data_IF_161335640040
#
_entry.id   IF_161335640040
#
_cell.length_a   1.000
_cell.length_b   1.000
_cell.length_c   1.000
_cell.angle_alpha   90.00
_cell.angle_beta   90.00
_cell.angle_gamma   90.00
#
_symmetry.space_group_name_H-M   'P 1'
#
loop_
_entity.id
_entity.type
_entity.pdbx_description
1 polymer ?
#
# COMPACT_ATOMS: atom_id res chain seq x y z
N UNK A 1 26.17 14.04 -28.63
CA UNK A 1 26.58 12.80 -27.30
C UNK A 1 24.93 13.19 -27.11
N UNK A 2 24.38 11.84 -26.95
CA UNK A 2 22.86 11.43 -27.02
C UNK A 2 22.72 11.57 -24.86
N UNK A 3 21.81 12.45 -24.62
CA UNK A 3 21.03 12.35 -23.37
C UNK A 3 20.76 11.18 -22.78
N UNK A 4 22.17 10.13 -21.60
CA UNK A 4 21.78 9.17 -21.08
C UNK A 4 20.85 9.49 -20.25
N UNK A 5 19.68 9.95 -20.27
CA UNK A 5 18.46 10.32 -19.40
C UNK A 5 18.58 9.21 -17.82
N UNK A 6 19.46 10.19 -16.76
CA UNK A 6 19.69 9.86 -15.71
C UNK A 6 18.44 9.05 -15.50
N UNK A 7 18.21 7.75 -15.15
CA UNK A 7 17.19 7.13 -14.78
C UNK A 7 17.28 6.14 -13.10
N UNK A 8 16.31 6.17 -12.41
CA UNK A 8 16.37 5.55 -11.40
C UNK A 8 15.28 4.59 -10.80
N UNK A 9 15.42 3.71 -9.23
CA UNK A 9 14.61 2.53 -9.31
C UNK A 9 14.30 2.44 -8.25
N UNK A 10 13.09 2.20 -7.96
CA UNK A 10 12.21 1.34 -6.93
C UNK A 10 11.84 0.33 -6.14
N UNK A 11 12.71 -0.34 -5.84
CA UNK A 11 12.07 -1.78 -5.58
C UNK A 11 11.05 -1.54 -4.04
N UNK A 12 9.85 -2.76 -4.10
CA UNK A 12 9.20 -2.28 -3.15
C UNK A 12 9.19 -3.92 -2.82
N UNK A 13 9.50 -4.66 -1.48
CA UNK A 13 8.91 -5.72 -1.60
C UNK A 13 8.33 -6.19 0.00
N UNK A 14 6.59 -6.11 -0.21
CA UNK A 14 5.51 -6.35 0.33
C UNK A 14 5.29 -7.83 0.50
N UNK A 15 4.69 -8.24 1.54
CA UNK A 15 4.12 -9.37 2.10
C UNK A 15 3.43 -10.01 0.80
N UNK A 16 2.88 -9.77 0.15
CA UNK A 16 1.88 -10.31 -1.39
C UNK A 16 2.53 -10.05 -2.15
N UNK A 17 3.69 -8.73 -2.71
CA UNK A 17 3.81 -8.50 -3.91
C UNK A 17 5.25 -8.07 -4.09
N UNK A 18 5.78 -8.56 -4.93
CA UNK A 18 7.47 -7.83 -5.19
C UNK A 18 7.17 -6.87 -6.16
N UNK A 19 7.33 -5.26 -6.22
CA UNK A 19 7.07 -4.48 -7.45
C UNK A 19 8.44 -3.63 -7.66
N UNK A 20 8.14 -3.12 -8.81
CA UNK A 20 9.37 -2.59 -9.02
C UNK A 20 8.88 -1.29 -9.91
N UNK A 21 9.10 0.10 -9.67
CA UNK A 21 9.76 1.46 -10.44
C UNK A 21 10.73 1.64 -11.39
N UNK A 22 10.99 1.81 -12.89
CA UNK A 22 11.81 2.61 -13.06
C UNK A 22 10.94 4.34 -13.60
N UNK A 23 11.61 5.12 -13.14
CA UNK A 23 11.49 6.60 -14.01
C UNK A 23 12.64 7.29 -14.20
N UNK A 24 12.69 8.38 -14.51
CA UNK A 24 13.16 9.07 -15.06
C UNK A 24 12.81 10.22 -14.47
N UNK A 25 13.39 12.23 -14.02
CA UNK A 25 12.83 13.00 -13.69
C UNK A 25 12.51 13.42 -15.28
N UNK A 26 10.85 14.47 -14.56
CA UNK A 26 10.45 15.12 -15.63
C UNK A 26 9.60 16.54 -15.47
N UNK A 27 10.78 17.47 -14.95
CA UNK A 27 10.50 18.80 -14.60
C UNK A 27 10.38 18.54 -13.04
N UNK A 28 9.44 18.80 -12.33
CA UNK A 28 8.85 18.75 -10.93
C UNK A 28 8.42 17.04 -10.40
N UNK A 29 7.93 16.82 -11.79
CA UNK A 29 7.52 15.69 -11.45
C UNK A 29 8.63 14.52 -12.34
N UNK A 30 7.96 12.87 -12.22
CA UNK A 30 8.74 12.12 -13.09
C UNK A 30 7.80 11.06 -14.09
N UNK A 31 8.23 10.64 -14.84
CA UNK A 31 7.85 9.64 -15.83
C UNK A 31 8.23 8.05 -15.70
N UNK A 32 7.42 7.56 -15.69
CA UNK A 32 7.39 6.16 -15.41
C UNK A 32 8.43 5.57 -17.19
N UNK A 33 9.38 4.42 -16.79
CA UNK A 33 9.95 3.74 -17.70
C UNK A 33 9.86 3.08 -18.31
N UNK A 34 9.74 2.21 -16.82
CA UNK A 34 9.96 0.75 -16.82
C UNK A 34 8.80 0.10 -15.52
N UNK A 35 8.20 -0.68 -15.54
CA UNK A 35 7.51 -1.51 -14.27
C UNK A 35 7.36 -2.69 -14.05
N UNK A 36 7.44 -3.55 -12.49
CA UNK A 36 7.31 -4.68 -12.87
C UNK A 36 6.18 -5.08 -11.69
N UNK A 37 5.90 -5.86 -11.72
CA UNK A 37 5.22 -6.56 -10.55
C UNK A 37 4.69 -8.21 -10.68
N UNK A 38 4.72 -8.69 -9.93
CA UNK A 38 4.78 -10.42 -9.31
C UNK A 38 4.06 -10.15 -8.35
N UNK A 39 2.88 -11.13 -8.05
CA UNK A 39 2.64 -11.84 -6.67
C UNK A 39 3.46 -13.04 -6.20
N UNK A 40 4.18 -12.79 -5.05
CA UNK A 40 5.14 -13.55 -4.73
C UNK A 40 4.59 -14.65 -3.25
N UNK A 41 3.26 -13.44 -2.60
CA UNK A 41 3.09 -14.43 -1.36
C UNK A 41 3.95 -14.48 -0.52
N UNK A 42 5.09 -13.93 -0.40
CA UNK A 42 5.98 -13.37 0.41
C UNK A 42 5.66 -14.39 2.76
N UNK A 43 4.76 -13.45 2.76
CA UNK A 43 4.60 -13.66 3.90
C UNK A 43 3.09 -14.73 4.22
N UNK A 44 2.86 -15.73 3.03
CA UNK A 44 1.94 -16.57 3.26
C UNK A 44 2.84 -17.96 4.50
N UNK A 45 1.21 -18.23 5.51
CA UNK A 45 1.84 -18.89 6.14
C UNK A 45 2.35 -18.28 7.77
N UNK A 46 2.99 -16.73 7.39
CA UNK A 46 3.96 -16.33 8.54
C UNK A 46 3.17 -16.19 9.84
N UNK A 47 1.92 -15.90 9.41
CA UNK A 47 0.98 -15.45 11.09
C UNK A 47 0.85 -16.67 12.54
N UNK A 48 1.37 -17.88 11.27
CA UNK A 48 1.09 -19.44 11.98
C UNK A 48 2.34 -19.65 12.30
N UNK A 49 3.65 -20.14 10.89
CA UNK A 49 4.58 -20.54 11.48
C UNK A 49 5.80 -19.69 12.12
N UNK A 50 5.64 -17.97 11.86
CA UNK A 50 6.77 -17.19 12.71
C UNK A 50 7.86 -17.45 11.63
N UNK A 51 8.32 -18.10 10.33
CA UNK A 51 8.83 -17.75 9.38
C UNK A 51 8.16 -17.86 7.93
N UNK A 52 9.50 -17.09 7.52
CA UNK A 52 9.11 -17.16 5.55
C UNK A 52 9.33 -18.51 4.90
N UNK A 53 8.07 -19.04 4.13
CA UNK A 53 8.47 -20.11 3.85
C UNK A 53 9.73 -20.46 2.59
N UNK A 54 9.75 -21.77 2.28
CA UNK A 54 11.16 -22.01 1.40
C UNK A 54 10.53 -21.82 0.34
N UNK A 55 9.46 -22.08 -0.02
CA UNK A 55 8.74 -22.27 -1.54
C UNK A 55 8.41 -20.10 -2.00
N UNK A 56 7.70 -19.43 -0.86
CA UNK A 56 7.41 -18.30 -0.62
C UNK A 56 9.12 -17.50 -1.31
N UNK A 57 10.58 -18.11 -0.65
CA UNK A 57 11.29 -17.13 -0.35
C UNK A 57 11.78 -17.87 -1.94
N UNK A 58 11.80 -18.62 -2.74
CA UNK A 58 12.28 -19.15 -4.05
C UNK A 58 11.35 -18.54 -5.34
N UNK A 59 10.17 -18.22 -4.94
CA UNK A 59 9.67 -17.44 -5.84
C UNK A 59 9.66 -15.97 -5.81
N UNK A 60 10.05 -15.58 -4.33
CA UNK A 60 10.60 -14.00 -4.49
C UNK A 60 11.50 -13.82 -4.91
N UNK A 61 12.84 -14.90 -4.85
CA UNK A 61 14.45 -14.61 -5.23
C UNK A 61 14.22 -14.56 -6.69
N UNK A 62 13.15 -15.67 -7.42
CA UNK A 62 13.18 -15.62 -8.62
C UNK A 62 12.32 -14.14 -9.28
N UNK A 63 11.57 -13.32 -8.35
CA UNK A 63 11.22 -11.87 -9.22
C UNK A 63 12.24 -10.75 -9.00
N UNK A 64 12.89 -11.29 -7.80
CA UNK A 64 13.87 -10.07 -7.38
C UNK A 64 15.86 -10.31 -8.37
N UNK A 65 15.37 -11.48 -8.84
CA UNK A 65 16.33 -11.75 -9.89
C UNK A 65 16.05 -11.05 -11.22
N UNK A 66 14.74 -11.21 -11.75
CA UNK A 66 13.77 -10.46 -12.45
C UNK A 66 14.11 -8.95 -12.94
N UNK A 67 13.91 -8.51 -11.31
CA UNK A 67 14.41 -7.03 -11.37
C UNK A 67 15.85 -6.07 -11.28
N UNK A 68 16.68 -7.38 -10.71
CA UNK A 68 18.02 -7.07 -11.07
C UNK A 68 18.76 -7.55 -11.94
N UNK A 69 17.87 -7.80 -13.07
CA UNK A 69 18.62 -7.53 -14.81
C UNK A 69 17.66 -6.39 -15.48
N UNK A 70 16.57 -6.50 -14.70
CA UNK A 70 15.73 -5.10 -15.74
C UNK A 70 17.43 -3.76 -15.03
N UNK A 71 17.35 -3.75 -13.82
CA UNK A 71 18.32 -2.55 -13.25
C UNK A 71 19.34 -2.70 -13.75
N UNK A 72 20.41 -3.66 -14.24
CA UNK A 72 21.53 -3.41 -14.71
C UNK A 72 21.65 -3.50 -16.35
N UNK A 73 20.45 -3.58 -17.32
CA UNK A 73 20.56 -3.29 -18.67
C UNK A 73 20.10 -1.62 -18.55
N UNK A 74 19.63 -0.80 -17.54
CA UNK A 74 19.64 0.51 -17.32
C UNK A 74 20.94 1.19 -17.16
N UNK A 75 21.53 2.14 -17.14
CA UNK A 75 22.38 3.07 -16.12
C UNK A 75 21.35 4.01 -15.32
N UNK A 76 21.13 2.95 -14.62
CA UNK A 76 20.69 3.60 -13.38
C UNK A 76 21.73 4.75 -12.16
N UNK A 77 20.99 5.76 -12.32
CA UNK A 77 22.14 7.31 -11.28
C UNK A 77 21.85 6.67 -9.79
N UNK A 78 20.54 6.34 -9.56
CA UNK A 78 20.81 5.58 -8.32
C UNK A 78 18.96 4.56 -8.15
N UNK A 79 19.44 3.72 -6.91
CA UNK A 79 18.31 3.25 -6.85
C UNK A 79 18.11 2.83 -4.97
N UNK A 80 16.89 2.63 -4.74
CA UNK A 80 16.49 2.07 -3.30
C UNK A 80 15.56 1.07 -3.34
N UNK A 81 15.99 -0.26 -2.68
CA UNK A 81 15.22 -1.12 -2.61
C UNK A 81 14.75 -1.36 -0.75
N UNK A 82 13.11 -1.67 -0.83
CA UNK A 82 12.70 -2.09 0.43
C UNK A 82 12.15 -2.85 0.38
N UNK A 83 12.11 -3.99 2.12
CA UNK A 83 11.56 -4.66 2.27
C UNK A 83 10.53 -4.09 3.57
N UNK A 84 9.30 -4.72 3.39
CA UNK A 84 8.20 -4.31 4.74
C UNK A 84 8.13 -5.26 5.58
N UNK A 85 6.29 -5.49 5.77
CA UNK A 85 5.91 -6.38 6.93
C UNK A 85 6.25 -7.84 6.83
N UNK A 86 6.10 -8.45 5.98
CA UNK A 86 6.86 -9.50 5.41
C UNK A 86 7.80 -9.96 6.11
N UNK A 87 8.97 -9.61 5.75
CA UNK A 87 10.63 -9.56 6.06
C UNK A 87 10.55 -9.41 7.35
N UNK A 88 9.65 -7.90 8.33
CA UNK A 88 9.64 -7.41 9.17
C UNK A 88 9.69 -8.20 10.35
N UNK A 89 8.32 -9.40 10.02
CA UNK A 89 8.33 -10.21 10.99
C UNK A 89 8.35 -11.21 11.15
N UNK A 90 9.28 -11.97 9.78
CA UNK A 90 9.60 -13.00 9.77
C UNK A 90 11.10 -13.18 10.84
N UNK A 91 11.05 -14.57 11.61
CA UNK A 91 12.53 -14.37 12.21
C UNK A 91 13.81 -14.84 11.43
N UNK A 92 12.93 -15.76 10.11
CA UNK A 92 14.35 -15.69 9.27
C UNK A 92 14.63 -14.38 7.66
N UNK A 93 13.42 -13.65 7.97
CA UNK A 93 13.64 -12.21 7.22
C UNK A 93 14.86 -11.91 6.67
N UNK A 94 15.81 -11.48 7.87
CA UNK A 94 17.39 -10.89 7.40
C UNK A 94 17.77 -11.80 6.43
N UNK A 95 18.12 -13.12 6.79
CA UNK A 95 18.51 -14.04 6.46
C UNK A 95 18.23 -14.44 5.47
N UNK A 96 16.72 -14.11 4.75
CA UNK A 96 16.85 -14.12 3.01
C UNK A 96 16.53 -12.57 2.72
N UNK A 97 16.74 -11.96 2.84
CA UNK A 97 17.31 -10.59 2.61
C UNK A 97 19.07 -10.99 2.53
N UNK A 98 19.71 -11.03 3.05
CA UNK A 98 21.12 -12.15 3.36
C UNK A 98 21.05 -12.82 1.69
N UNK A 99 20.11 -13.55 2.00
CA UNK A 99 20.08 -14.20 0.36
C UNK A 99 20.19 -13.48 -0.95
N UNK A 100 19.09 -12.93 -1.05
CA UNK A 100 18.69 -11.79 -2.17
C UNK A 100 19.91 -11.02 -1.99
N UNK A 101 21.07 -10.18 -1.57
CA UNK A 101 22.15 -9.32 -1.70
C UNK A 101 23.16 -10.47 -2.43
N UNK A 102 23.56 -11.94 -1.81
CA UNK A 102 24.12 -12.67 -2.17
C UNK A 102 24.22 -13.01 -4.15
N UNK A 103 22.51 -13.61 -4.29
CA UNK A 103 22.23 -14.13 -5.64
C UNK A 103 21.94 -13.47 -6.76
N UNK A 104 21.68 -11.79 -6.26
CA UNK A 104 21.01 -10.81 -6.95
C UNK A 104 21.60 -9.30 -6.91
N UNK A 105 23.05 -9.15 -5.77
CA UNK A 105 23.29 -8.03 -5.91
C UNK A 105 22.86 -7.18 -5.16
N UNK A 106 21.27 -7.18 -5.26
CA UNK A 106 20.61 -6.22 -4.60
C UNK A 106 20.49 -5.67 -3.14
N UNK A 107 20.77 -4.62 -2.71
CA UNK A 107 20.76 -4.29 -1.53
C UNK A 107 19.26 -3.86 -1.23
N UNK A 108 18.45 -4.61 0.20
CA UNK A 108 17.16 -4.51 0.27
C UNK A 108 17.12 -3.75 1.90
N UNK A 109 16.90 -2.93 2.08
CA UNK A 109 16.81 -1.87 3.65
C UNK A 109 15.48 -2.65 4.43
N UNK A 110 15.05 -3.47 5.29
CA UNK A 110 14.14 -3.73 5.73
C UNK A 110 13.27 -2.64 6.67
N UNK A 111 12.29 -1.62 6.45
CA UNK A 111 12.08 -0.52 6.76
C UNK A 111 11.29 -0.47 7.69
N UNK A 112 10.90 0.13 8.85
CA UNK A 112 9.57 0.72 9.67
C UNK A 112 8.40 0.94 9.32
N UNK A 113 7.15 0.66 9.69
CA UNK A 113 6.16 0.81 9.28
C UNK A 113 5.65 2.29 9.15
N UNK A 114 6.77 2.96 10.24
CA UNK A 114 6.65 4.59 10.45
C UNK A 114 7.06 5.38 9.01
N UNK A 115 8.17 5.00 8.97
CA UNK A 115 9.12 5.11 6.95
C UNK A 115 8.30 4.62 5.94
N UNK A 116 7.67 3.00 5.86
CA UNK A 116 6.76 2.94 5.17
C UNK A 116 5.70 3.42 4.90
N UNK A 117 4.51 4.52 5.97
CA UNK A 117 3.37 5.36 5.99
C UNK A 117 4.20 6.58 5.46
N UNK A 118 5.47 7.12 6.11
CA UNK A 118 5.81 8.55 5.00
C UNK A 118 6.29 8.26 3.40
N UNK A 119 6.41 7.32 3.18
CA UNK A 119 6.53 6.90 2.05
C UNK A 119 5.41 6.83 0.68
N UNK A 120 4.65 6.48 1.55
CA UNK A 120 3.41 6.40 1.15
C UNK A 120 2.73 7.48 1.09
N UNK A 121 2.47 8.52 2.11
CA UNK A 121 2.94 9.63 1.50
C UNK A 121 3.09 10.66 1.16
N UNK A 122 4.33 10.97 1.32
CA UNK A 122 4.99 11.32 0.09
C UNK A 122 4.38 10.95 -1.60
N UNK A 123 4.10 9.95 -1.59
CA UNK A 123 3.99 9.44 -3.27
C UNK A 123 2.66 9.54 -3.36
N UNK A 124 1.42 10.16 -2.29
CA UNK A 124 0.22 10.51 -2.38
C UNK A 124 0.32 11.55 -2.83
N UNK A 125 1.26 12.77 -2.04
CA UNK A 125 1.09 14.15 -1.68
C UNK A 125 0.39 14.60 -3.01
N UNK A 126 1.01 14.23 -4.32
CA UNK A 126 -0.03 15.00 -5.43
C UNK A 126 -1.17 15.22 -5.91
N UNK A 127 -2.19 14.21 -4.53
CA UNK A 127 -3.59 14.07 -4.76
C UNK A 127 -4.15 14.91 -3.17
N UNK A 128 -3.32 15.33 -2.60
CA UNK A 128 -3.97 16.23 -1.28
C UNK A 128 -4.23 17.80 -1.69
N UNK A 129 -5.36 17.71 -1.47
CA UNK A 129 -6.27 19.10 -2.33
C UNK A 129 -5.96 20.54 -1.29
N UNK A 130 -5.73 21.27 -1.51
CA UNK A 130 -5.29 22.80 -1.20
C UNK A 130 -6.29 23.33 -0.35
N UNK A 131 -7.48 22.80 -0.65
CA UNK A 131 -8.63 23.49 0.57
C UNK A 131 -8.68 22.37 1.82
N UNK A 132 -8.25 20.82 1.89
CA UNK A 132 -8.65 20.59 2.84
C UNK A 132 -7.82 21.06 3.94
N UNK A 133 -8.22 21.20 5.18
CA UNK A 133 -7.57 21.21 6.30
C UNK A 133 -6.86 19.95 7.00
N UNK A 134 -7.20 19.00 6.50
CA UNK A 134 -6.59 17.65 6.83
C UNK A 134 -6.76 16.42 5.83
N UNK A 135 -5.72 15.88 6.23
CA UNK A 135 -5.96 14.51 5.23
C UNK A 135 -5.85 13.46 6.15
N UNK A 136 -6.82 12.20 6.11
CA UNK A 136 -6.31 11.14 6.50
C UNK A 136 -6.29 10.11 5.29
N UNK A 137 -4.97 9.58 5.26
CA UNK A 137 -4.20 8.99 4.38
C UNK A 137 -4.31 6.87 5.07
N UNK A 138 -4.53 5.90 4.43
CA UNK A 138 -4.90 4.89 4.70
C UNK A 138 -4.05 3.97 3.62
N UNK A 139 -3.27 2.93 3.91
CA UNK A 139 -2.07 2.04 2.78
C UNK A 139 -3.01 0.75 3.80
N UNK A 140 -3.74 -0.16 3.04
CA UNK A 140 -4.24 -1.54 2.82
C UNK A 140 -3.22 -2.81 2.49
N UNK A 141 -2.08 -2.62 3.20
CA UNK A 141 -1.08 -3.50 2.73
C UNK A 141 -1.22 -5.09 2.77
N UNK A 142 -0.55 -5.95 2.23
CA UNK A 142 -0.49 -7.61 2.22
C UNK A 142 -0.01 -8.26 3.91
N UNK A 143 0.65 -7.47 4.77
CA UNK A 143 0.47 -7.82 5.84
C UNK A 143 0.53 -6.94 7.15
N UNK A 144 0.24 -5.55 6.85
CA UNK A 144 -0.08 -4.20 8.01
C UNK A 144 -1.05 -3.42 6.95
N UNK A 145 -1.90 -2.60 7.69
CA UNK A 145 -2.51 -1.35 7.13
C UNK A 145 -1.95 -0.33 7.81
N UNK A 146 -1.69 0.82 7.62
CA UNK A 146 -1.07 1.93 8.30
C UNK A 146 -2.25 3.23 7.82
N UNK A 147 -2.35 3.79 8.74
CA UNK A 147 -3.15 5.19 9.26
C UNK A 147 -2.37 5.86 9.62
N UNK A 148 -2.37 7.03 8.69
CA UNK A 148 -1.70 8.59 8.93
C UNK A 148 -2.62 9.84 8.41
N UNK A 149 -3.17 10.70 10.19
CA UNK A 149 -3.63 11.77 9.88
C UNK A 149 -2.35 12.91 10.01
N UNK A 150 -2.82 13.44 8.47
CA UNK A 150 -1.71 15.10 8.48
C UNK A 150 -2.73 16.47 8.85
N UNK A 151 -2.29 16.92 9.41
CA UNK A 151 -3.19 18.28 9.25
C UNK A 151 -1.94 19.62 8.65
N UNK A 152 -2.91 20.11 7.59
CA UNK A 152 -2.33 21.80 7.32
C UNK A 152 -1.69 22.38 8.59
N UNK A 153 -0.49 22.79 8.84
CA UNK A 153 -0.10 24.01 9.67
C UNK A 153 0.08 25.39 8.99
N UNK A 154 0.78 26.27 9.58
CA UNK A 154 1.44 27.63 9.24
C UNK A 154 2.62 27.20 8.04
N UNK A 155 3.56 26.24 8.54
CA UNK A 155 4.90 25.73 7.99
C UNK A 155 4.98 24.59 7.21
N UNK A 156 3.50 23.95 6.52
CA UNK A 156 3.35 23.12 5.74
C UNK A 156 2.65 22.25 5.88
N UNK A 157 2.84 20.71 5.62
CA UNK A 157 1.75 19.49 6.43
C UNK A 157 2.45 18.95 7.30
N UNK A 158 1.77 18.49 7.99
CA UNK A 158 2.60 18.00 9.38
C UNK A 158 1.91 16.61 9.63
N UNK A 159 2.30 15.34 10.30
CA UNK A 159 1.63 14.25 10.69
C UNK A 159 1.35 14.46 12.05
N UNK A 160 -0.17 14.38 12.70
CA UNK A 160 -0.71 14.35 13.64
C UNK A 160 -0.76 13.04 14.33
N UNK A 161 -1.00 12.16 13.28
CA UNK A 161 -1.31 10.89 14.00
C UNK A 161 -0.87 10.13 13.38
N UNK A 162 -0.94 8.39 13.59
CA UNK A 162 -0.04 7.52 13.02
C UNK A 162 -0.87 6.17 13.87
N UNK A 163 -0.60 5.33 13.52
CA UNK A 163 -1.49 3.80 13.66
C UNK A 163 -0.83 2.80 12.59
N UNK A 164 0.04 2.04 13.09
CA UNK A 164 -0.04 0.72 12.24
C UNK A 164 -0.40 -0.51 12.58
N UNK A 165 -1.43 -1.43 11.83
CA UNK A 165 -2.02 -2.47 12.39
C UNK A 165 -1.76 -3.97 11.87
N UNK A 166 -1.60 -4.77 12.44
CA UNK A 166 -0.69 -5.49 11.95
C UNK A 166 -1.70 -6.63 11.15
N UNK A 167 -2.44 -6.37 10.17
CA UNK A 167 -3.55 -6.65 9.61
C UNK A 167 -3.72 -6.27 7.94
N UNK A 168 -2.77 -6.87 7.36
CA UNK A 168 -3.39 -6.87 5.69
C UNK A 168 -3.93 -7.86 4.82
N UNK A 169 -4.18 -7.99 3.84
CA UNK A 169 -4.97 -8.64 3.11
C UNK A 169 -4.61 -10.28 3.28
N UNK A 170 -3.38 -10.56 3.14
CA UNK A 170 -2.60 -11.70 3.60
C UNK A 170 -2.72 -12.25 4.65
N UNK A 171 -2.36 -11.42 5.98
CA UNK A 171 -2.69 -11.39 7.56
C UNK A 171 -4.00 -12.22 7.81
N UNK A 172 -4.90 -11.23 7.04
CA UNK A 172 -6.26 -11.47 7.49
C UNK A 172 -6.61 -13.27 7.04
N UNK A 173 -6.75 -13.67 5.42
CA UNK A 173 -7.11 -14.40 4.71
C UNK A 173 -6.35 -16.10 5.29
N UNK A 174 -4.85 -15.60 5.62
CA UNK A 174 -4.65 -16.72 6.37
C UNK A 174 -5.14 -16.86 8.02
N UNK A 175 -4.93 -15.85 8.30
CA UNK A 175 -5.99 -16.27 10.01
C UNK A 175 -7.51 -16.97 9.70
N UNK A 176 -8.24 -16.87 8.27
CA UNK A 176 -9.17 -17.28 8.16
C UNK A 176 -9.00 -18.88 7.08
N UNK A 177 -7.60 -19.33 7.68
CA UNK A 177 -8.12 -20.94 7.31
C UNK A 177 -7.79 -20.69 5.56
N UNK A 178 -7.77 -19.86 4.71
CA UNK A 178 -7.52 -19.97 2.98
C UNK A 178 -8.92 -20.21 2.61
N UNK A 179 -9.43 -19.29 2.20
CA UNK A 179 -10.73 -20.02 1.34
C UNK A 179 -11.82 -19.39 0.97
N UNK A 180 -12.99 -19.27 0.33
CA UNK A 180 -13.94 -18.39 0.77
C UNK A 180 -14.62 -17.69 1.67
N UNK A 181 -14.11 -16.50 2.07
CA UNK A 181 -14.82 -15.76 3.34
C UNK A 181 -16.15 -15.79 3.71
N UNK A 182 -16.37 -16.74 4.34
CA UNK A 182 -17.46 -16.48 4.62
C UNK A 182 -18.35 -15.23 5.29
N UNK A 183 -19.24 -15.12 5.43
CA UNK A 183 -20.02 -13.83 6.02
C UNK A 183 -20.07 -13.82 7.52
N UNK A 184 -19.90 -14.65 8.35
CA UNK A 184 -19.86 -14.63 9.59
C UNK A 184 -17.78 -14.13 10.20
N UNK A 185 -17.51 -14.69 9.21
CA UNK A 185 -15.90 -14.70 9.15
C UNK A 185 -15.44 -13.13 9.07
N UNK A 186 -16.09 -12.28 7.82
CA UNK A 186 -15.91 -11.36 7.51
C UNK A 186 -16.23 -10.68 8.54
N UNK A 187 -17.50 -10.64 9.02
CA UNK A 187 -18.46 -9.65 10.77
C UNK A 187 -17.28 -9.79 11.61
N UNK A 188 -16.38 -10.84 11.72
CA UNK A 188 -15.85 -11.04 13.22
C UNK A 188 -14.37 -10.41 12.61
N UNK A 189 -13.82 -10.48 11.52
CA UNK A 189 -12.74 -9.11 11.52
C UNK A 189 -12.72 -7.90 10.86
N UNK A 190 -13.81 -7.30 10.87
CA UNK A 190 -14.50 -6.53 10.59
C UNK A 190 -15.21 -5.85 12.03
N UNK A 191 -15.53 -6.54 13.23
CA UNK A 191 -15.47 -6.54 14.30
C UNK A 191 -14.21 -5.72 15.12
N UNK A 192 -13.04 -6.85 15.07
CA UNK A 192 -11.94 -6.58 15.55
C UNK A 192 -11.00 -5.54 15.29
N UNK A 193 -11.03 -5.56 13.73
CA UNK A 193 -9.91 -4.12 13.09
C UNK A 193 -10.98 -2.92 13.68
N UNK A 194 -12.59 -2.95 13.53
CA UNK A 194 -13.24 -1.79 14.27
C UNK A 194 -12.79 -1.45 16.00
N UNK A 195 -12.45 -2.25 16.74
CA UNK A 195 -12.48 -2.47 17.64
C UNK A 195 -11.02 -1.55 18.28
N UNK A 196 -10.08 -1.88 17.09
CA UNK A 196 -8.69 -1.57 17.31
C UNK A 196 -8.26 0.04 16.74
N UNK A 197 -9.25 0.05 15.88
CA UNK A 197 -8.74 1.64 15.07
C UNK A 197 -9.90 2.66 16.28
N UNK A 198 -11.07 2.38 16.60
CA UNK A 198 -11.92 3.14 16.96
C UNK A 198 -11.22 4.23 17.84
N UNK A 199 -10.40 3.73 18.94
CA UNK A 199 -9.73 4.88 19.52
C UNK A 199 -9.02 5.95 19.12
N UNK A 200 -8.36 5.55 17.81
CA UNK A 200 -7.35 6.11 17.41
C UNK A 200 -8.67 7.54 16.32
N UNK A 201 -9.79 6.61 15.65
CA UNK A 201 -10.53 7.86 15.55
C UNK A 201 -11.05 9.04 16.33
N UNK A 202 -11.36 8.14 17.66
CA UNK A 202 -11.88 9.26 18.83
C UNK A 202 -11.01 10.07 18.94
N UNK A 203 -9.86 9.42 19.13
CA UNK A 203 -8.45 10.61 19.95
C UNK A 203 -8.38 11.85 18.73
N UNK A 204 -8.57 11.71 17.63
CA UNK A 204 -8.34 12.25 16.49
C UNK A 204 -9.57 13.30 15.91
N UNK A 205 -10.93 12.75 16.39
CA UNK A 205 -11.82 13.27 15.98
C UNK A 205 -12.34 13.27 14.45
N UNK A 206 -12.01 11.96 14.02
CA UNK A 206 -11.95 12.18 12.46
C UNK A 206 -13.07 12.20 11.79
N UNK A 207 -14.44 11.99 12.77
CA UNK A 207 -16.02 11.74 12.39
C UNK A 207 -16.56 13.11 12.03
N UNK A 208 -16.11 14.35 13.14
CA UNK A 208 -16.35 15.41 13.42
C UNK A 208 -15.66 16.22 11.81
N UNK A 209 -14.43 16.12 11.79
CA UNK A 209 -13.94 16.45 10.24
C UNK A 209 -14.42 16.19 9.38
N UNK A 210 -14.80 15.27 8.92
CA UNK A 210 -15.34 14.66 8.08
C UNK A 210 -16.94 15.25 7.91
N UNK A 211 -17.44 15.60 8.51
CA UNK A 211 -18.80 16.10 8.85
C UNK A 211 -18.70 17.83 8.67
N UNK A 212 -17.64 18.58 9.12
CA UNK A 212 -17.33 19.50 8.75
C UNK A 212 -16.58 19.83 7.54
N UNK A 213 -16.54 19.12 6.61
CA UNK A 213 -16.01 19.49 5.37
C UNK A 213 -14.27 19.42 5.33
N UNK A 214 -13.77 19.20 6.73
CA UNK A 214 -12.17 19.44 6.63
C UNK A 214 -11.01 18.51 6.61
N UNK A 215 -11.79 17.05 6.45
CA UNK A 215 -11.26 16.11 5.93
C UNK A 215 -11.21 15.21 4.61
N UNK A 216 -9.98 15.69 3.72
CA UNK A 216 -9.85 14.70 3.01
C UNK A 216 -9.72 13.41 3.17
N UNK A 217 -10.09 12.06 2.33
CA UNK A 217 -9.19 10.70 2.90
C UNK A 217 -8.86 10.46 1.41
N UNK A 218 -7.83 9.51 1.81
CA UNK A 218 -6.88 9.06 0.57
C UNK A 218 -6.42 7.46 0.97
N UNK A 219 -7.06 6.84 0.45
CA UNK A 219 -6.46 5.72 0.61
C UNK A 219 -5.54 4.91 -0.88
N UNK A 220 -4.54 4.37 -0.48
CA UNK A 220 -3.71 3.79 -1.76
C UNK A 220 -3.64 2.16 -1.30
N UNK A 221 -3.42 1.50 -2.13
CA UNK A 221 -3.02 -0.26 -2.31
C UNK A 221 -3.67 -0.67 -3.18
N UNK A 222 -2.87 -2.47 -3.17
CA UNK A 222 -3.65 -2.94 -4.69
C UNK A 222 -5.60 -3.62 -4.11
N UNK A 223 -5.45 -3.02 -2.77
CA UNK A 223 -7.51 -3.33 -2.56
C UNK A 223 -7.73 -2.07 -2.85
N UNK A 224 -7.28 -0.84 -2.83
CA UNK A 224 -8.12 0.05 -3.27
C UNK A 224 -8.67 0.61 -4.57
N UNK A 225 -7.25 0.37 -5.32
CA UNK A 225 -7.02 0.25 -6.59
C UNK A 225 -7.77 -0.96 -7.27
N UNK A 226 -8.08 -1.88 -6.52
CA UNK A 226 -8.85 -2.86 -7.47
C UNK A 226 -10.46 -2.94 -7.30
N UNK A 227 -10.87 -2.22 -5.81
CA UNK A 227 -12.10 -1.61 -5.58
C UNK A 227 -12.48 -0.70 -6.53
N UNK A 228 -11.65 0.40 -6.68
CA UNK A 228 -11.78 1.79 -7.80
C UNK A 228 -12.29 1.35 -8.95
N UNK A 229 -11.35 -0.18 -9.50
CA UNK A 229 -11.59 -0.30 -10.82
C UNK A 229 -12.63 -1.16 -11.19
N UNK A 230 -13.28 -2.05 -10.32
CA UNK A 230 -14.37 -2.64 -10.21
C UNK A 230 -15.62 -1.95 -10.40
N UNK A 231 -15.89 -0.99 -9.45
CA UNK A 231 -16.63 0.19 -9.39
C UNK A 231 -16.82 0.76 -10.40
N UNK A 232 -15.65 0.83 -11.08
CA UNK A 232 -16.20 1.98 -12.54
C UNK A 232 -16.34 1.07 -13.49
N UNK A 233 -16.46 -0.73 -12.91
CA UNK A 233 -17.18 -1.75 -14.29
C UNK A 233 -15.87 -2.07 -15.76
N UNK A 234 -14.53 -1.42 -15.30
CA UNK A 234 -13.50 -1.55 -15.99
C UNK A 234 -13.01 -2.88 -16.56
N UNK A 235 -13.46 -2.79 -18.02
CA UNK A 235 -12.74 -4.41 -18.30
C UNK A 235 -11.05 -4.82 -18.73
N UNK A 236 -10.88 -3.79 -18.19
CA UNK A 236 -9.35 -4.23 -17.76
C UNK A 236 -8.41 -3.02 -17.16
N UNK A 237 -7.79 -3.33 -16.09
CA UNK A 237 -7.19 -2.33 -15.08
C UNK A 237 -6.53 -1.05 -16.17
N UNK A 238 -7.15 0.26 -15.67
CA UNK A 238 -6.37 1.27 -16.13
C UNK A 238 -5.91 2.23 -15.16
N UNK A 239 -5.25 2.59 -15.32
CA UNK A 239 -4.42 3.52 -14.14
C UNK A 239 -5.24 5.31 -14.05
N UNK A 240 -5.03 5.48 -15.60
CA UNK A 240 -5.47 7.44 -15.46
C UNK A 240 -6.81 7.01 -15.43
N UNK A 241 -8.03 5.91 -15.12
CA UNK A 241 -9.31 5.76 -14.52
C UNK A 241 -9.23 5.93 -13.06
N UNK A 242 -7.64 5.12 -12.57
CA UNK A 242 -8.18 4.61 -10.87
C UNK A 242 -7.50 6.08 -10.24
N UNK A 243 -6.76 6.53 -10.51
CA UNK A 243 -5.31 6.94 -9.59
C UNK A 243 -6.58 8.66 -9.83
N UNK A 244 -6.28 9.19 -8.43
CA UNK A 244 -7.54 10.19 -8.16
C UNK A 244 -8.65 9.67 -8.21
N UNK A 245 -9.37 8.95 -9.02
CA UNK A 245 -10.69 8.30 -8.33
C UNK A 245 -10.80 8.88 -7.54
N UNK A 246 -12.39 9.98 -6.58
CA UNK A 246 -12.83 10.35 -5.78
C UNK A 246 -13.96 9.71 -5.72
N UNK A 247 -14.48 9.17 -4.79
CA UNK A 247 -15.76 8.31 -5.03
C UNK A 247 -16.26 8.20 -3.64
N UNK A 248 -17.77 8.14 -3.40
CA UNK A 248 -18.14 7.93 -2.02
C UNK A 248 -18.15 6.89 -1.51
N UNK A 249 -17.67 7.34 -0.12
CA UNK A 249 -17.61 5.43 0.93
C UNK A 249 -18.34 4.86 0.31
N UNK A 250 -19.77 5.02 0.70
CA UNK A 250 -20.69 4.14 0.13
C UNK A 250 -21.54 3.28 -0.81
N UNK A 251 -20.59 3.77 -2.14
CA UNK A 251 -20.09 3.23 -3.15
C UNK A 251 -19.17 1.99 -3.36
N UNK A 252 -18.18 2.57 -2.68
CA UNK A 252 -17.08 1.60 -2.64
C UNK A 252 -17.21 0.47 -1.60
N UNK A 253 -18.21 0.54 -0.29
CA UNK A 253 -18.93 -0.58 0.38
C UNK A 253 -19.89 -1.39 -0.33
N UNK A 254 -20.94 -0.34 -1.16
CA UNK A 254 -21.37 -1.04 -2.06
C UNK A 254 -20.66 -2.48 -3.08
N UNK A 255 -19.60 -1.68 -3.53
CA UNK A 255 -18.77 -2.71 -4.70
C UNK A 255 -18.12 -3.47 -3.89
N UNK A 256 -17.46 -3.52 -2.74
CA UNK A 256 -17.29 -4.82 -1.50
C UNK A 256 -18.49 -5.47 -1.33
N UNK A 257 -19.75 -5.14 -1.39
CA UNK A 257 -21.03 -6.35 -0.94
C UNK A 257 -21.08 -6.97 -2.03
N UNK A 258 -21.28 -6.49 -3.45
CA UNK A 258 -21.19 -7.02 -4.63
C UNK A 258 -19.96 -7.84 -4.48
N UNK A 259 -18.80 -7.74 -4.57
CA UNK A 259 -17.97 -9.41 -4.53
C UNK A 259 -17.92 -9.93 -3.32
N UNK A 260 -18.65 -9.68 -2.20
CA UNK A 260 -19.03 -10.62 -0.92
C UNK A 260 -20.65 -11.64 -1.72
N UNK A 261 -21.04 -11.33 -2.84
CA UNK A 261 -22.30 -11.86 -3.19
C UNK A 261 -21.39 -12.98 -4.35
N UNK A 262 -20.16 -12.59 -4.79
CA UNK A 262 -19.94 -13.37 -6.44
C UNK A 262 -19.15 -14.88 -5.39
N UNK A 263 -19.43 -15.94 -6.08
CA UNK A 263 -18.07 -16.60 -5.92
C UNK A 263 -16.92 -16.46 -6.33
N UNK A 264 -16.20 -17.39 -5.50
CA UNK A 264 -14.76 -17.13 -5.84
C UNK A 264 -14.03 -17.19 -7.24
N UNK A 265 -14.91 -18.62 -8.11
CA UNK A 265 -14.44 -18.15 -9.50
C UNK A 265 -14.83 -17.02 -10.13
N UNK A 266 -16.45 -16.53 -9.77
CA UNK A 266 -16.56 -14.85 -10.61
C UNK A 266 -15.87 -14.04 -10.24
N UNK A 267 -15.39 -13.94 -9.05
CA UNK A 267 -14.19 -13.13 -8.90
C UNK A 267 -12.76 -13.29 -9.31
N UNK A 268 -12.09 -14.69 -9.62
CA UNK A 268 -11.03 -15.08 -10.34
C UNK A 268 -11.36 -14.09 -11.63
N UNK A 269 -12.41 -14.59 -12.41
CA UNK A 269 -13.64 -14.30 -13.67
C UNK A 269 -13.34 -12.52 -13.60
N UNK A 270 -12.97 -11.62 -12.71
CA UNK A 270 -13.19 -10.67 -12.77
C UNK A 270 -11.91 -9.85 -13.25
N UNK A 271 -11.78 -9.28 -14.57
CA UNK A 271 -11.32 -8.82 -15.32
C UNK A 271 -9.85 -7.65 -14.34
N UNK A 272 -10.56 -7.10 -13.96
CA UNK A 272 -9.76 -5.85 -12.54
C UNK A 272 -8.86 -6.62 -11.49
N UNK A 273 -9.61 -8.38 -11.40
CA UNK A 273 -9.11 -8.86 -9.68
C UNK A 273 -8.52 -9.74 -10.57
N UNK A 274 -8.94 -10.77 -11.24
CA UNK A 274 -8.10 -11.81 -11.66
C UNK A 274 -8.15 -13.08 -10.48
N UNK A 275 -7.72 -14.42 -10.57
CA UNK A 275 -7.36 -15.31 -9.69
C UNK A 275 -6.29 -14.89 -8.78
N UNK A 276 -5.34 -14.31 -8.85
CA UNK A 276 -4.23 -14.26 -8.09
C UNK A 276 -4.69 -13.08 -6.45
N UNK A 277 -5.65 -12.11 -6.90
CA UNK A 277 -6.23 -11.62 -6.04
C UNK A 277 -7.74 -12.43 -5.70
N UNK A 278 -8.49 -12.81 -5.84
CA UNK A 278 -10.14 -12.98 -5.85
C UNK A 278 -10.06 -13.79 -4.37
N UNK A 279 -9.13 -14.30 -3.67
CA UNK A 279 -9.24 -14.76 -2.42
C UNK A 279 -8.83 -13.70 -1.16
N UNK A 280 -7.92 -12.69 -1.81
CA UNK A 280 -7.30 -11.64 -0.84
C UNK A 280 -8.35 -10.00 -0.85
N UNK A 281 -9.06 -10.02 -1.71
CA UNK A 281 -9.90 -8.73 -2.12
C UNK A 281 -11.04 -8.86 -0.96
N UNK A 282 -11.63 -9.76 -0.17
CA UNK A 282 -12.69 -9.74 0.54
C UNK A 282 -12.09 -9.55 1.80
N UNK A 283 -10.84 -10.11 2.22
CA UNK A 283 -10.10 -9.74 3.32
C UNK A 283 -10.06 -8.25 3.13
N UNK A 284 -9.71 -7.69 1.87
CA UNK A 284 -9.33 -6.08 1.86
C UNK A 284 -10.88 -5.34 2.13
N UNK A 285 -12.24 -6.07 1.58
CA UNK A 285 -13.38 -4.92 1.98
C UNK A 285 -13.21 -4.93 3.69
N UNK A 286 -12.93 -6.19 4.61
CA UNK A 286 -13.27 -6.33 5.74
C UNK A 286 -12.48 -5.32 6.35
N UNK A 287 -11.94 -5.42 5.99
CA UNK A 287 -10.15 -3.98 6.77
C UNK A 287 -11.36 -2.51 5.92
N UNK A 288 -11.43 -2.55 4.77
CA UNK A 288 -11.51 -1.08 4.61
C UNK A 288 -12.98 -0.82 5.54
N UNK A 289 -14.00 -1.58 5.61
CA UNK A 289 -15.46 -1.52 6.42
C UNK A 289 -15.10 -1.11 7.26
N UNK A 290 -14.12 -1.69 8.70
CA UNK A 290 -13.39 -1.48 9.30
C UNK A 290 -12.89 0.04 9.67
N UNK A 291 -12.25 0.50 8.60
CA UNK A 291 -11.63 1.85 8.53
C UNK A 291 -12.34 2.72 8.10
N UNK A 292 -13.22 2.30 7.66
CA UNK A 292 -14.47 3.53 7.23
C UNK A 292 -15.73 3.76 8.39
N UNK A 293 -15.61 2.87 9.56
CA UNK A 293 -16.43 3.80 10.68
C UNK A 293 -15.82 4.21 11.29
N UNK A 294 -14.46 4.65 11.47
CA UNK A 294 -13.45 5.98 11.75
C UNK A 294 -14.40 7.03 11.70
N UNK A 295 -15.21 7.42 9.96
CA UNK A 295 -16.00 8.35 9.62
C UNK A 295 -16.83 8.06 9.03
N UNK A 296 -18.08 7.82 9.34
CA UNK A 296 -19.37 7.86 8.83
C UNK A 296 -19.82 8.53 7.56
N UNK A 297 -19.67 8.26 6.19
CA UNK A 297 -19.85 8.57 4.86
C UNK A 297 -18.86 9.58 4.43
N UNK A 298 -18.85 10.55 3.48
CA UNK A 298 -18.02 11.21 3.12
C UNK A 298 -17.19 10.82 1.31
N UNK A 299 -16.28 11.40 0.80
CA UNK A 299 -15.49 10.72 -0.37
C UNK A 299 -14.43 10.15 0.07
N UNK A 300 -14.04 8.92 -1.03
CA UNK A 300 -12.37 8.32 -0.82
C UNK A 300 -12.02 8.98 -1.93
N UNK A 301 -10.74 9.51 -2.27
CA UNK A 301 -9.80 9.61 -3.05
C UNK A 301 -8.72 8.10 -3.45
N UNK A 302 -8.80 7.79 -4.34
CA UNK A 302 -7.82 6.40 -4.62
C UNK A 302 -6.53 7.18 -5.12
N UNK A 303 -5.86 6.81 -4.39
CA UNK A 303 -4.50 6.40 -4.85
C UNK A 303 -3.90 5.40 -5.46
N UNK A 304 -3.85 5.05 -6.68
CA UNK A 304 -2.39 3.99 -7.44
C UNK A 304 -0.83 4.47 -7.54
N UNK A 305 -0.71 5.20 -6.36
CA UNK A 305 0.84 5.97 -5.66
C UNK A 305 0.82 5.61 -4.52
N UNK A 306 1.83 5.39 -3.69
CA UNK A 306 2.31 5.51 -2.59
C UNK A 306 4.04 5.04 -2.26
N UNK A 307 4.18 4.08 -2.03
CA UNK A 307 5.39 3.38 -1.15
C UNK A 307 6.60 3.98 -2.67
N UNK A 308 6.30 3.29 -3.80
CA UNK A 308 7.73 3.32 -4.55
C UNK A 308 7.77 4.90 -5.20
N UNK A 309 6.88 5.23 -5.31
CA UNK A 309 6.63 7.01 -6.19
C UNK A 309 7.11 7.71 -4.91
N UNK A 310 7.16 7.33 -3.83
CA UNK A 310 7.96 8.18 -2.31
C UNK A 310 9.74 7.97 -2.49
N UNK A 311 9.75 6.21 -2.77
CA UNK A 311 11.51 6.61 -2.97
C UNK A 311 11.37 6.98 -4.33
N UNK A 312 11.45 6.86 -5.32
CA UNK A 312 11.54 7.72 -6.35
C UNK A 312 11.81 9.09 -6.25
N UNK A 313 10.75 9.67 -4.91
CA UNK A 313 10.51 11.26 -5.11
C UNK A 313 11.92 11.70 -4.09
N UNK A 314 12.41 11.03 -3.45
CA UNK A 314 12.76 10.64 -2.17
C UNK A 314 14.66 10.81 -3.16
N UNK A 315 14.68 9.73 -3.80
CA UNK A 315 15.86 9.30 -4.53
C UNK A 315 16.36 11.05 -5.66
N UNK A 316 15.45 11.21 -5.92
CA UNK A 316 15.49 12.41 -7.41
C UNK A 316 15.87 13.83 -6.45
N UNK A 317 15.81 14.08 -5.06
CA UNK A 317 15.44 15.08 -4.39
C UNK A 317 14.21 15.99 -5.03
N UNK A 318 13.18 15.60 -5.49
CA UNK A 318 11.76 16.34 -5.61
C UNK A 318 11.52 16.67 -4.05
N UNK A 319 10.66 17.94 -4.30
CA UNK A 319 10.40 18.49 -3.47
C UNK A 319 9.34 17.96 -1.81
N UNK A 320 8.64 17.50 -1.15
CA UNK A 320 7.90 16.85 -0.43
C UNK A 320 9.01 15.30 -0.25
N UNK A 321 9.94 15.69 0.50
CA UNK A 321 10.80 14.48 1.48
C UNK A 321 9.93 14.30 2.83
N UNK A 322 9.82 12.93 3.40
CA UNK A 322 9.78 12.85 4.58
C UNK A 322 9.80 14.12 6.15
N UNK A 323 11.04 14.58 5.96
CA UNK A 323 11.50 15.85 6.14
C UNK A 323 10.61 17.01 6.12
N UNK A 324 10.53 17.19 5.13
CA UNK A 324 8.86 18.25 4.67
C UNK A 324 7.90 17.83 5.51
N UNK A 325 7.31 17.09 6.07
CA UNK A 325 6.13 16.60 6.50
C UNK A 325 6.56 16.75 8.18
N UNK A 326 7.27 16.78 8.77
CA UNK A 326 7.67 17.15 10.28
C UNK A 326 7.76 15.51 10.32
N UNK A 327 8.37 14.86 10.27
CA UNK A 327 8.39 13.44 10.20
C UNK A 327 9.39 12.56 11.22
N UNK A 328 10.16 13.16 11.14
CA UNK A 328 11.35 13.21 12.36
C UNK A 328 10.83 12.80 13.76
N UNK A 329 9.66 13.26 13.93
CA UNK A 329 8.87 12.48 15.25
C UNK A 329 8.41 11.08 15.10
N UNK A 330 7.70 10.63 14.33
CA UNK A 330 7.34 9.63 13.99
C UNK A 330 7.66 8.42 14.12
N UNK A 331 9.46 8.32 14.17
CA UNK A 331 10.39 7.18 14.39
C UNK A 331 10.58 7.58 16.19
N UNK A 332 9.91 8.05 17.05
CA UNK A 332 10.40 8.49 18.30
C UNK A 332 9.00 7.96 19.08
N UNK A 333 7.83 7.47 18.17
CA UNK A 333 6.52 7.10 18.63
C UNK A 333 6.33 5.36 18.78
N UNK A 334 7.31 4.96 18.70
CA UNK A 334 7.21 3.49 18.95
C UNK A 334 7.91 3.19 20.59
#
# INVERSE_FOLDING_TARGET
MTDVASAYAAIDLGTNNCRMLIARPDGERFRIVDSFSRITRLGEGLAETGILSVAAQERTLDALRSCAEKIGRLGLVRSRHVATEGCRRAGNGLEFLATVYRETGLTIECISPAEEACLALVGCSGLFSAGASSIFLFDIGGGSTELVLIVQGASGLRVEGFMSLPFGVVTVADACGGGDFAYRTYREVCTRIRSMVQPFGARHNLAERVTTGQLQVVGTSGTITTLGAFHLGLTRYDRAAVDGLDVSCAAILDAGQRLMGMTARQRADSPCIGPQRADLVIAGCAILEAVFSLWPGGSLTIADRGLREGLLMGLMGVRNTPADFGMECISQVY
#
